data_IF_630800403428
#
_entry.id   IF_630800403428
#
_cell.length_a   1.000
_cell.length_b   1.000
_cell.length_c   1.000
_cell.angle_alpha   90.00
_cell.angle_beta   90.00
_cell.angle_gamma   90.00
#
_symmetry.space_group_name_H-M   'P 1'
#
loop_
_entity.id
_entity.type
_entity.pdbx_description
1 polymer ?
#
# COMPACT_ATOMS: atom_id res chain seq x y z
N UNK A 1 -31.37 -52.84 -47.14
CA UNK A 1 -31.27 -52.22 -45.71
C UNK A 1 -31.33 -50.80 -45.44
N UNK A 2 -32.33 -50.47 -45.06
CA UNK A 2 -32.59 -48.91 -44.08
C UNK A 2 -32.71 -48.02 -44.81
N UNK A 3 -33.35 -47.70 -45.45
CA UNK A 3 -33.76 -45.73 -45.84
C UNK A 3 -34.57 -45.45 -43.81
N UNK A 4 -34.50 -44.27 -43.86
CA UNK A 4 -34.78 -42.76 -45.07
C UNK A 4 -34.63 -41.40 -44.24
N UNK A 5 -35.19 -40.07 -45.02
CA UNK A 5 -35.84 -39.11 -44.77
C UNK A 5 -34.71 -37.72 -43.61
N UNK A 6 -35.05 -36.81 -44.32
CA UNK A 6 -36.08 -35.46 -45.22
C UNK A 6 -35.69 -34.13 -44.53
N UNK A 7 -36.26 -33.24 -45.52
CA UNK A 7 -36.74 -32.00 -45.53
C UNK A 7 -35.95 -30.77 -44.81
N UNK A 8 -36.05 -29.51 -45.60
CA UNK A 8 -36.94 -28.67 -45.11
C UNK A 8 -35.93 -27.95 -44.63
N UNK A 9 -36.26 -25.93 -44.47
CA UNK A 9 -36.22 -24.89 -45.25
C UNK A 9 -35.76 -23.87 -44.39
N UNK A 10 -35.57 -22.94 -45.77
CA UNK A 10 -35.13 -21.80 -44.63
C UNK A 10 -36.43 -20.28 -44.84
N UNK A 11 -36.29 -20.34 -43.25
CA UNK A 11 -37.18 -19.08 -43.27
C UNK A 11 -37.07 -17.87 -42.63
N UNK A 12 -37.50 -16.86 -43.79
CA UNK A 12 -37.13 -15.56 -43.23
C UNK A 12 -38.21 -15.05 -42.06
N UNK A 13 -37.87 -13.90 -41.26
CA UNK A 13 -38.72 -12.53 -41.11
C UNK A 13 -38.34 -12.54 -39.53
N UNK A 14 -37.32 -10.90 -39.51
CA UNK A 14 -37.71 -10.19 -38.54
C UNK A 14 -37.52 -8.54 -39.41
N UNK A 15 -38.36 -7.59 -39.02
CA UNK A 15 -38.67 -6.30 -38.70
C UNK A 15 -39.02 -5.96 -38.06
N UNK A 16 -38.46 -5.52 -36.95
CA UNK A 16 -39.02 -4.28 -35.85
C UNK A 16 -38.46 -3.22 -35.53
N UNK A 17 -38.85 -2.40 -35.98
CA UNK A 17 -38.48 -0.90 -35.95
C UNK A 17 -38.76 -0.50 -34.60
N UNK A 18 -37.95 0.06 -33.90
CA UNK A 18 -38.45 1.14 -32.90
C UNK A 18 -37.71 1.93 -32.35
N UNK A 19 -37.63 3.44 -32.69
CA UNK A 19 -37.13 4.66 -32.26
C UNK A 19 -37.13 5.06 -31.32
N UNK A 20 -35.91 5.58 -30.84
CA UNK A 20 -36.12 6.41 -29.24
C UNK A 20 -34.90 6.79 -29.25
N UNK A 21 -35.10 8.71 -29.18
CA UNK A 21 -33.87 9.09 -28.73
C UNK A 21 -33.81 9.16 -27.39
N UNK A 22 -32.73 9.07 -26.75
CA UNK A 22 -31.65 9.39 -25.57
C UNK A 22 -31.88 11.10 -24.80
N UNK A 23 -32.98 11.31 -24.14
CA UNK A 23 -33.13 12.84 -23.45
C UNK A 23 -32.59 12.95 -21.86
N UNK A 24 -31.71 13.84 -22.54
CA UNK A 24 -30.87 14.77 -21.43
C UNK A 24 -31.15 14.18 -19.44
N UNK A 25 -30.30 13.89 -18.71
CA UNK A 25 -30.20 13.97 -17.57
C UNK A 25 -29.33 15.43 -17.69
N UNK A 26 -30.15 16.72 -16.95
CA UNK A 26 -29.45 17.67 -16.59
C UNK A 26 -28.91 17.62 -14.85
N UNK A 27 -27.09 17.92 -15.26
CA UNK A 27 -26.56 18.01 -13.95
C UNK A 27 -26.45 19.79 -13.09
N UNK A 28 -27.27 19.24 -12.09
CA UNK A 28 -26.86 20.58 -11.29
C UNK A 28 -25.89 20.91 -11.13
N UNK A 29 -25.04 21.84 -11.37
CA UNK A 29 -23.93 22.58 -10.43
C UNK A 29 -24.28 23.30 -9.47
N UNK A 30 -23.29 23.17 -7.99
CA UNK A 30 -23.74 24.57 -7.21
C UNK A 30 -22.83 25.12 -7.19
N UNK A 31 -23.99 26.57 -7.46
CA UNK A 31 -23.27 27.83 -7.03
C UNK A 31 -22.05 28.22 -6.25
N UNK A 32 -20.88 28.31 -6.00
CA UNK A 32 -19.98 28.24 -5.16
C UNK A 32 -20.11 30.08 -5.12
N UNK A 33 -20.82 30.88 -4.46
CA UNK A 33 -20.62 32.93 -4.39
C UNK A 33 -19.57 33.20 -3.34
N UNK A 34 -18.60 33.57 -3.95
CA UNK A 34 -17.94 34.55 -2.72
C UNK A 34 -18.04 35.24 -1.89
N UNK A 35 -18.34 35.70 -1.17
CA UNK A 35 -18.72 37.03 -0.33
C UNK A 35 -17.11 37.75 -0.23
N UNK A 36 -17.49 39.03 -0.89
CA UNK A 36 -16.35 39.96 -0.46
C UNK A 36 -16.27 40.88 0.48
N UNK A 37 -14.82 41.68 1.46
CA UNK A 37 -14.43 41.57 2.53
C UNK A 37 -15.85 43.02 2.64
N UNK A 38 -16.65 42.91 4.66
CA UNK A 38 -16.88 44.05 5.32
C UNK A 38 -16.49 44.09 6.58
N UNK A 39 -15.39 44.59 7.25
CA UNK A 39 -15.42 45.17 8.15
C UNK A 39 -16.97 45.59 8.96
N UNK A 40 -17.45 44.97 9.78
CA UNK A 40 -18.31 45.74 10.92
C UNK A 40 -17.41 44.71 12.51
N UNK A 41 -17.38 45.55 13.09
CA UNK A 41 -17.20 45.14 14.35
C UNK A 41 -18.32 45.33 14.96
N UNK A 42 -18.99 44.21 16.04
CA UNK A 42 -19.64 43.44 16.96
C UNK A 42 -19.28 42.72 18.26
N UNK A 43 -18.41 43.79 18.97
CA UNK A 43 -18.49 42.84 20.17
C UNK A 43 -19.87 42.40 21.15
N UNK A 44 -20.05 40.76 21.42
CA UNK A 44 -20.74 39.90 21.87
C UNK A 44 -20.09 38.83 23.29
N UNK A 45 -20.53 38.86 23.97
CA UNK A 45 -20.22 38.56 25.38
C UNK A 45 -19.22 36.97 25.67
N UNK A 46 -18.86 36.45 26.13
CA UNK A 46 -17.71 35.18 26.09
C UNK A 46 -19.22 34.40 27.23
N UNK A 47 -19.28 33.29 26.88
CA UNK A 47 -20.04 32.77 27.41
C UNK A 47 -19.37 31.19 27.54
N UNK A 48 -18.44 31.63 29.07
CA UNK A 48 -17.54 30.00 29.53
C UNK A 48 -18.30 29.28 29.65
N UNK A 49 -18.50 28.28 28.73
CA UNK A 49 -19.15 26.81 29.25
C UNK A 49 -17.77 26.14 29.54
N UNK A 50 -17.89 25.79 31.01
CA UNK A 50 -17.43 24.69 31.99
C UNK A 50 -17.46 23.47 31.18
N UNK A 51 -16.69 22.93 30.17
CA UNK A 51 -16.69 22.18 29.73
C UNK A 51 -15.46 21.09 30.27
N UNK A 52 -16.72 20.35 31.28
CA UNK A 52 -16.22 18.84 32.19
C UNK A 52 -15.12 17.95 31.28
N UNK A 53 -14.14 18.01 31.04
CA UNK A 53 -13.01 17.32 30.86
C UNK A 53 -13.68 16.07 31.38
N UNK A 54 -14.47 15.08 30.61
CA UNK A 54 -13.91 13.62 30.61
C UNK A 54 -12.84 13.91 30.24
N UNK A 55 -11.85 12.79 31.14
CA UNK A 55 -10.86 12.14 31.10
C UNK A 55 -11.18 11.15 30.06
N UNK A 56 -10.21 11.19 28.70
CA UNK A 56 -10.45 9.84 28.13
C UNK A 56 -10.30 8.35 29.03
N UNK A 57 -11.41 7.46 29.80
CA UNK A 57 -11.19 6.87 30.18
C UNK A 57 -10.28 5.52 29.57
N UNK A 58 -9.47 5.75 30.37
CA UNK A 58 -7.93 4.48 29.57
C UNK A 58 -8.85 3.19 29.00
N UNK A 59 -9.25 2.71 27.57
CA UNK A 59 -10.01 2.17 27.18
C UNK A 59 -8.65 0.99 26.85
N UNK A 60 -8.68 -0.05 27.22
CA UNK A 60 -7.30 -1.15 27.12
C UNK A 60 -7.13 -0.42 25.91
N UNK A 61 -5.45 -0.80 25.49
CA UNK A 61 -5.21 -0.53 24.28
C UNK A 61 -5.45 -2.23 23.84
N UNK A 62 -6.66 -2.67 22.70
CA UNK A 62 -6.58 -3.64 21.95
C UNK A 62 -5.79 -3.77 20.55
N UNK A 63 -5.99 -4.86 19.97
CA UNK A 63 -5.10 -4.81 19.10
C UNK A 63 -5.90 -3.99 17.64
N UNK A 64 -6.92 -3.59 18.23
CA UNK A 64 -7.90 -2.76 16.80
C UNK A 64 -7.39 -1.41 16.94
N UNK A 65 -7.16 -1.12 17.83
CA UNK A 65 -6.58 0.30 18.47
C UNK A 65 -5.07 0.68 17.38
N UNK A 66 -4.42 -0.57 18.21
CA UNK A 66 -2.54 -0.27 17.85
C UNK A 66 -3.04 -0.56 16.19
N UNK A 67 -3.84 -1.40 15.40
CA UNK A 67 -3.90 -1.54 13.65
C UNK A 67 -4.56 0.18 12.99
N UNK A 68 -5.23 0.64 14.46
CA UNK A 68 -6.23 2.12 13.59
C UNK A 68 -4.40 3.32 14.35
N UNK A 69 -4.05 2.97 14.80
CA UNK A 69 -2.79 4.19 15.43
C UNK A 69 -1.72 3.51 13.90
N UNK A 70 -1.62 2.87 13.72
CA UNK A 70 -0.38 2.21 12.63
C UNK A 70 -0.97 2.91 10.92
N UNK A 71 -2.25 2.67 11.07
CA UNK A 71 -3.36 3.56 9.77
C UNK A 71 -2.79 5.06 9.55
N UNK A 72 -3.29 5.63 10.85
CA UNK A 72 -3.32 6.94 11.39
C UNK A 72 -2.12 7.62 10.90
N UNK A 73 -0.94 7.23 11.64
CA UNK A 73 0.24 7.85 11.60
C UNK A 73 1.34 7.43 10.33
N UNK A 74 1.06 6.23 9.88
CA UNK A 74 2.00 5.11 9.32
C UNK A 74 2.10 6.12 8.32
N UNK A 75 3.75 6.60 7.79
CA UNK A 75 4.20 7.37 6.67
C UNK A 75 4.40 6.58 5.24
N UNK A 76 3.97 5.09 4.75
CA UNK A 76 4.10 4.36 3.74
C UNK A 76 2.98 4.64 3.62
N UNK A 77 1.61 4.92 4.25
CA UNK A 77 0.38 4.92 4.08
C UNK A 77 -0.14 6.76 3.16
N UNK A 78 0.24 7.63 4.05
CA UNK A 78 0.64 8.61 3.89
C UNK A 78 1.24 8.92 2.12
N UNK A 79 2.24 8.51 1.74
CA UNK A 79 3.16 8.35 0.36
C UNK A 79 1.71 7.80 -0.47
N UNK A 80 1.19 6.59 0.20
CA UNK A 80 0.57 6.13 -1.16
C UNK A 80 -1.00 6.82 -1.40
N UNK A 81 -1.36 7.20 -0.56
CA UNK A 81 -2.33 8.57 -0.47
C UNK A 81 -2.09 9.36 -1.87
N UNK A 82 -0.52 10.10 -1.19
CA UNK A 82 -0.08 11.35 -1.93
C UNK A 82 -0.43 10.42 -3.47
N UNK A 83 0.36 9.46 -3.81
CA UNK A 83 0.40 8.73 -5.36
C UNK A 83 -1.03 8.72 -5.66
N UNK A 84 -1.89 8.54 -5.21
CA UNK A 84 -3.43 8.11 -5.81
C UNK A 84 -3.98 9.89 -6.06
N UNK A 85 -3.21 10.86 -5.59
CA UNK A 85 -3.61 12.60 -5.53
C UNK A 85 -3.03 12.48 -6.79
N UNK A 86 -1.71 11.91 -6.80
CA UNK A 86 -1.12 12.78 -8.51
C UNK A 86 -1.88 11.75 -9.76
N UNK A 87 -2.15 10.50 -9.06
CA UNK A 87 -2.67 9.89 -10.41
C UNK A 87 -4.06 10.68 -10.49
N UNK A 88 -4.61 11.08 -9.64
CA UNK A 88 -6.22 11.64 -10.21
C UNK A 88 -5.65 12.89 -10.83
N UNK A 89 -4.63 13.88 -10.19
CA UNK A 89 -4.88 15.08 -11.17
C UNK A 89 -4.01 14.82 -12.42
N UNK A 90 -3.04 13.62 -12.61
CA UNK A 90 -2.62 13.14 -14.27
C UNK A 90 -3.98 12.97 -14.65
N UNK A 91 -5.31 12.46 -14.43
CA UNK A 91 -6.05 12.31 -15.35
C UNK A 91 -7.05 13.79 -15.35
N UNK A 92 -7.01 14.96 -14.69
CA UNK A 92 -7.73 16.02 -14.70
C UNK A 92 -6.86 16.37 -15.64
N UNK A 93 -5.33 16.85 -16.06
CA UNK A 93 -4.56 16.94 -16.41
C UNK A 93 -4.85 16.83 -18.15
N UNK A 94 -5.04 15.43 -17.98
CA UNK A 94 -5.46 14.81 -19.52
C UNK A 94 -6.82 15.40 -20.26
N UNK A 95 -7.76 15.35 -18.97
CA UNK A 95 -8.92 15.62 -19.29
C UNK A 95 -9.56 17.13 -19.81
N UNK A 96 -8.13 17.82 -19.31
CA UNK A 96 -8.12 19.67 -19.89
C UNK A 96 -7.10 19.96 -20.99
N UNK A 97 -6.96 18.81 -21.81
CA UNK A 97 -6.52 18.36 -23.15
C UNK A 97 -7.16 18.99 -24.26
N UNK A 98 -8.16 19.46 -23.70
CA UNK A 98 -9.32 19.59 -24.83
C UNK A 98 -10.15 21.21 -24.43
N UNK A 99 -10.11 21.64 -23.19
CA UNK A 99 -10.14 23.03 -22.83
C UNK A 99 -9.39 23.91 -23.77
N UNK A 100 -9.76 25.40 -23.57
CA UNK A 100 -9.38 26.52 -23.92
C UNK A 100 -8.32 26.99 -23.20
N UNK A 101 -6.91 27.11 -24.13
CA UNK A 101 -5.52 27.73 -23.94
C UNK A 101 -5.27 28.76 -24.08
N UNK A 102 -4.56 29.61 -23.54
CA UNK A 102 -4.60 31.37 -23.73
C UNK A 102 -3.34 31.52 -23.73
N UNK A 103 -2.44 31.70 -24.40
CA UNK A 103 -1.07 32.38 -23.95
C UNK A 103 -0.24 33.92 -24.64
N UNK A 104 -0.11 34.29 -23.62
CA UNK A 104 0.07 36.12 -23.92
C UNK A 104 1.98 36.12 -24.21
N UNK A 105 1.95 36.31 -25.22
CA UNK A 105 3.74 36.45 -26.14
C UNK A 105 4.16 38.35 -26.07
N UNK A 106 4.91 38.42 -24.85
CA UNK A 106 5.40 39.96 -25.39
C UNK A 106 6.77 40.36 -25.36
N UNK A 107 7.10 40.47 -26.51
CA UNK A 107 8.31 40.59 -26.86
C UNK A 107 9.10 42.15 -27.55
N UNK A 108 10.19 42.34 -27.44
CA UNK A 108 10.82 43.85 -28.05
C UNK A 108 12.05 42.92 -28.64
N UNK A 109 12.17 43.20 -29.67
CA UNK A 109 13.78 43.19 -30.78
C UNK A 109 14.02 44.43 -31.38
N UNK A 110 15.56 44.82 -31.53
CA UNK A 110 16.13 45.28 -32.10
C UNK A 110 17.13 45.32 -33.38
N UNK A 111 16.87 45.43 -34.62
CA UNK A 111 17.44 44.82 -35.19
C UNK A 111 18.23 46.26 -35.77
N UNK A 112 19.69 46.01 -35.92
CA UNK A 112 20.54 47.21 -36.41
C UNK A 112 20.90 45.98 -37.92
N UNK A 113 21.01 46.69 -39.24
CA UNK A 113 21.48 46.28 -40.33
C UNK A 113 22.79 47.26 -40.90
N UNK A 114 24.02 46.71 -41.01
CA UNK A 114 25.52 47.22 -41.58
C UNK A 114 25.10 46.31 -42.49
N UNK A 115 25.41 47.72 -44.02
CA UNK A 115 25.74 47.06 -45.80
C UNK A 115 27.04 47.83 -46.21
N UNK A 116 27.58 47.03 -46.13
CA UNK A 116 29.00 47.13 -47.22
C UNK A 116 28.74 47.56 -48.57
N UNK A 117 29.00 48.72 -49.14
CA UNK A 117 28.59 49.36 -50.17
C UNK A 117 29.68 48.86 -51.09
N UNK A 118 29.37 48.76 -52.55
CA UNK A 118 30.66 48.18 -53.33
C UNK A 118 31.76 49.31 -53.85
N UNK A 119 31.92 50.08 -53.23
CA UNK A 119 32.71 51.42 -53.18
C UNK A 119 33.56 51.22 -51.68
N UNK A 120 33.39 50.01 -50.64
CA UNK A 120 34.11 49.94 -49.91
C UNK A 120 33.68 51.16 -48.42
N UNK A 121 32.46 51.79 -48.80
CA UNK A 121 32.29 52.41 -47.45
C UNK A 121 31.04 51.58 -46.69
N UNK A 122 30.51 51.29 -45.20
CA UNK A 122 29.44 50.90 -44.60
C UNK A 122 28.64 51.98 -44.17
N UNK A 123 26.96 51.75 -44.88
CA UNK A 123 25.88 51.90 -43.94
C UNK A 123 25.63 51.23 -42.83
N UNK A 124 25.47 51.88 -41.78
CA UNK A 124 24.62 51.35 -40.82
C UNK A 124 23.59 52.11 -40.61
N UNK A 125 22.29 51.31 -40.53
CA UNK A 125 20.86 51.23 -40.38
C UNK A 125 20.36 50.67 -39.04
N UNK A 126 19.96 51.53 -37.92
CA UNK A 126 19.77 51.11 -37.21
C UNK A 126 17.70 51.70 -36.80
N UNK A 127 17.38 50.36 -37.15
CA UNK A 127 15.63 50.24 -37.10
C UNK A 127 15.20 50.80 -35.48
N UNK A 128 14.07 51.33 -35.92
CA UNK A 128 13.41 51.32 -34.56
C UNK A 128 12.79 50.14 -33.74
N UNK A 129 13.20 50.22 -32.02
CA UNK A 129 12.76 49.06 -31.48
C UNK A 129 11.64 48.45 -31.96
N UNK A 130 11.50 47.43 -31.99
CA UNK A 130 9.98 46.14 -32.51
C UNK A 130 9.92 46.27 -31.24
N UNK A 131 8.35 46.68 -30.49
CA UNK A 131 7.75 45.70 -29.43
C UNK A 131 6.56 45.10 -29.75
N UNK A 132 6.07 44.02 -29.25
CA UNK A 132 5.26 42.98 -29.46
C UNK A 132 4.19 42.94 -28.52
N UNK A 133 2.96 42.48 -28.81
CA UNK A 133 2.25 41.93 -27.90
C UNK A 133 1.22 41.21 -28.70
N UNK A 134 1.09 39.60 -28.29
CA UNK A 134 0.20 38.84 -28.93
C UNK A 134 -0.66 38.00 -27.76
N UNK A 135 -1.70 38.33 -27.96
CA UNK A 135 -2.83 37.24 -26.99
C UNK A 135 -2.93 36.05 -28.09
N UNK A 136 -2.79 34.66 -27.59
CA UNK A 136 -3.09 33.47 -28.96
C UNK A 136 -4.23 32.55 -27.86
N UNK A 137 -5.17 32.38 -28.15
CA UNK A 137 -6.43 31.52 -28.17
C UNK A 137 -6.50 30.21 -28.91
N UNK A 138 -6.05 29.02 -28.48
CA UNK A 138 -6.34 27.58 -29.01
C UNK A 138 -7.57 26.89 -28.43
N UNK A 139 -8.48 26.04 -29.05
CA UNK A 139 -9.37 25.26 -28.72
C UNK A 139 -9.20 23.70 -29.20
N UNK A 140 -9.21 22.75 -29.11
CA UNK A 140 -9.61 21.54 -29.43
C UNK A 140 -10.95 21.61 -29.52
N UNK A 141 -11.19 21.13 -30.84
CA UNK A 141 -12.91 21.37 -31.29
C UNK A 141 -12.89 19.46 -31.11
N UNK A 142 -12.68 18.57 -31.92
CA UNK A 142 -12.89 17.56 -32.37
C UNK A 142 -11.07 16.59 -32.49
N UNK A 143 -10.62 15.56 -32.23
CA UNK A 143 -9.73 14.49 -32.42
C UNK A 143 -10.04 13.47 -32.16
N UNK A 144 -10.91 12.79 -32.67
CA UNK A 144 -11.11 11.31 -32.72
C UNK A 144 -11.15 10.56 -31.40
N UNK A 145 -11.59 11.19 -30.67
CA UNK A 145 -11.67 10.24 -29.14
C UNK A 145 -9.80 10.08 -27.97
N UNK A 146 -8.78 10.78 -29.19
CA UNK A 146 -7.31 10.76 -28.65
C UNK A 146 -7.43 11.14 -27.02
N UNK A 147 -7.71 12.42 -26.82
CA UNK A 147 -7.91 12.80 -25.23
C UNK A 147 -8.52 11.89 -24.74
N UNK A 148 -10.25 11.40 -25.00
CA UNK A 148 -10.63 10.64 -24.12
C UNK A 148 -9.89 8.92 -23.72
N UNK A 149 -9.26 8.69 -25.27
CA UNK A 149 -8.65 7.39 -24.92
C UNK A 149 -7.43 7.67 -23.83
N UNK A 150 -6.90 8.62 -23.93
CA UNK A 150 -5.78 9.19 -23.03
C UNK A 150 -6.09 9.24 -21.60
N UNK A 151 -7.38 9.48 -21.49
CA UNK A 151 -8.22 9.58 -20.11
C UNK A 151 -8.35 8.32 -19.72
N UNK A 152 -8.87 7.80 -20.54
CA UNK A 152 -9.40 6.33 -20.53
C UNK A 152 -7.62 5.73 -19.57
N UNK A 153 -6.21 5.89 -20.29
CA UNK A 153 -5.13 5.10 -19.87
C UNK A 153 -4.90 5.88 -18.61
N UNK A 154 -5.15 6.89 -18.10
CA UNK A 154 -4.98 7.58 -16.93
C UNK A 154 -5.94 7.00 -15.50
N UNK A 155 -7.12 7.20 -16.15
CA UNK A 155 -8.14 6.08 -15.17
C UNK A 155 -8.03 4.94 -14.83
N UNK A 156 -7.29 4.18 -15.43
CA UNK A 156 -6.98 2.93 -15.61
C UNK A 156 -5.46 2.78 -14.28
N UNK A 157 -5.00 3.63 -14.63
CA UNK A 157 -3.55 4.33 -13.41
C UNK A 157 -4.02 4.61 -12.28
N UNK A 158 -5.09 5.06 -12.09
CA UNK A 158 -5.60 5.82 -11.31
C UNK A 158 -6.25 4.81 -10.18
N UNK A 159 -6.90 3.55 -11.13
CA UNK A 159 -6.90 2.23 -10.37
C UNK A 159 -6.12 1.54 -10.19
N UNK A 160 -4.67 1.47 -10.94
CA UNK A 160 -3.96 0.50 -10.23
C UNK A 160 -3.40 1.15 -8.86
N UNK A 161 -2.99 2.79 -8.96
CA UNK A 161 -2.68 3.14 -8.05
C UNK A 161 -3.60 3.23 -6.52
N UNK A 162 -4.70 3.22 -6.80
CA UNK A 162 -5.52 3.22 -5.48
C UNK A 162 -5.37 1.32 -5.14
N UNK A 163 -5.21 0.13 -6.02
CA UNK A 163 -4.78 -1.17 -5.60
C UNK A 163 -3.21 -0.90 -4.73
N UNK A 164 -2.65 -0.17 -5.33
CA UNK A 164 -1.41 0.09 -4.69
C UNK A 164 -1.35 0.44 -3.42
N UNK A 165 -2.25 1.31 -2.92
CA UNK A 165 -2.81 1.76 -1.88
C UNK A 165 -3.18 0.99 -1.43
N UNK A 166 -3.95 -0.22 -1.52
CA UNK A 166 -4.49 -0.95 -0.47
C UNK A 166 -3.66 -2.17 -0.58
N UNK A 167 -2.52 -2.29 -1.14
CA UNK A 167 -1.11 -3.20 -1.00
C UNK A 167 -0.56 -2.79 0.46
N UNK A 168 -0.24 -1.68 0.40
CA UNK A 168 0.54 -0.60 1.21
C UNK A 168 -0.32 -0.48 2.59
N UNK A 169 -0.98 -0.42 2.48
CA UNK A 169 -2.05 -0.68 3.71
C UNK A 169 -2.50 -1.99 4.24
N UNK A 170 -2.24 -3.05 3.98
CA UNK A 170 -2.46 -4.31 4.16
C UNK A 170 -0.99 -4.89 5.10
N UNK A 171 -0.14 -4.44 4.05
CA UNK A 171 1.12 -4.86 4.56
C UNK A 171 1.35 -3.67 6.12
N UNK A 172 1.53 -2.61 6.32
CA UNK A 172 1.07 -1.86 7.39
C UNK A 172 0.48 -2.69 8.75
N UNK A 173 -0.56 -2.82 7.77
CA UNK A 173 -1.79 -3.34 9.20
C UNK A 173 -1.25 -4.75 9.73
N UNK A 174 -0.57 -5.76 8.67
CA UNK A 174 0.40 -6.94 9.19
C UNK A 174 1.25 -6.73 9.77
N UNK A 175 2.19 -5.90 9.67
CA UNK A 175 3.08 -5.32 10.01
C UNK A 175 2.74 -4.93 11.79
N UNK A 176 1.91 -4.16 11.41
CA UNK A 176 1.22 -3.91 13.21
C UNK A 176 0.72 -4.45 14.22
N UNK A 177 0.03 -6.06 13.54
CA UNK A 177 -0.05 -6.97 14.14
C UNK A 177 0.80 -8.25 14.33
N UNK A 178 1.94 -8.02 13.81
CA UNK A 178 3.17 -9.11 14.03
C UNK A 178 3.87 -8.20 15.28
N UNK A 179 4.11 -6.70 15.34
CA UNK A 179 4.59 -6.21 16.19
C UNK A 179 4.07 -5.95 17.64
N UNK A 180 2.71 -5.64 17.30
CA UNK A 180 2.09 -6.22 19.04
C UNK A 180 2.17 -7.73 19.19
N UNK A 181 1.64 -8.53 18.75
CA UNK A 181 1.69 -9.77 19.46
C UNK A 181 3.33 -10.17 19.24
N UNK A 182 3.85 -10.09 19.00
CA UNK A 182 5.70 -10.03 19.59
C UNK A 182 5.85 -9.44 20.83
N UNK A 183 5.45 -8.44 21.53
CA UNK A 183 5.77 -7.85 22.52
C UNK A 183 5.11 -8.55 23.55
N UNK A 184 3.68 -9.32 23.33
CA UNK A 184 3.38 -10.17 24.67
C UNK A 184 4.04 -11.44 24.36
N UNK A 185 4.98 -11.86 23.04
CA UNK A 185 5.96 -13.22 23.14
C UNK A 185 6.93 -13.20 24.30
N UNK A 186 7.24 -11.43 23.89
CA UNK A 186 8.90 -11.39 24.75
C UNK A 186 8.39 -11.17 26.21
N UNK A 187 7.38 -10.87 26.55
CA UNK A 187 6.96 -10.76 27.84
C UNK A 187 6.28 -12.03 28.45
N UNK A 188 6.32 -13.06 27.56
CA UNK A 188 5.65 -14.06 28.00
C UNK A 188 7.43 -15.14 28.26
N UNK A 189 8.15 -15.06 27.00
CA UNK A 189 9.61 -15.44 27.64
C UNK A 189 10.42 -14.97 28.65
N UNK A 190 9.88 -13.37 28.80
CA UNK A 190 10.96 -12.94 30.32
C UNK A 190 10.09 -13.43 31.27
N UNK A 191 9.03 -13.59 31.55
CA UNK A 191 8.06 -14.11 32.98
C UNK A 191 8.70 -15.84 32.78
N UNK A 192 9.27 -16.43 31.44
CA UNK A 192 9.33 -18.05 31.69
C UNK A 192 11.41 -17.69 32.20
N UNK A 193 11.86 -16.91 31.90
CA UNK A 193 12.99 -16.38 32.12
C UNK A 193 13.58 -16.31 33.78
N UNK A 194 12.32 -15.42 33.75
CA UNK A 194 12.25 -15.03 35.56
C UNK A 194 12.23 -16.53 36.38
N UNK A 195 10.91 -17.26 36.14
CA UNK A 195 10.34 -18.55 36.93
C UNK A 195 12.07 -19.34 36.84
N UNK A 196 12.19 -19.52 36.02
CA UNK A 196 13.89 -20.25 35.56
C UNK A 196 14.90 -19.93 36.52
N UNK A 197 15.03 -18.49 36.30
CA UNK A 197 16.28 -18.12 37.22
C UNK A 197 15.58 -18.53 38.88
N UNK A 198 14.11 -17.92 39.44
CA UNK A 198 14.08 -18.28 40.62
C UNK A 198 14.08 -19.89 41.01
N UNK A 199 13.53 -20.72 40.23
CA UNK A 199 13.93 -22.13 40.00
C UNK A 199 15.27 -22.80 40.05
N UNK A 200 16.37 -22.47 39.75
CA UNK A 200 17.46 -22.45 39.53
C UNK A 200 18.22 -22.15 40.75
N UNK A 201 18.01 -21.16 41.64
CA UNK A 201 18.34 -20.14 42.76
C UNK A 201 17.53 -20.71 43.87
N UNK A 202 16.63 -21.75 43.90
CA UNK A 202 16.06 -22.65 44.77
C UNK A 202 16.94 -23.69 45.24
N UNK A 203 16.96 -24.54 43.43
CA UNK A 203 17.96 -25.56 43.48
C UNK A 203 19.10 -25.33 44.30
N UNK A 204 20.01 -23.92 43.64
CA UNK A 204 21.32 -24.05 44.38
C UNK A 204 21.40 -23.99 45.94
N UNK A 205 20.34 -23.29 46.34
CA UNK A 205 20.26 -23.06 47.77
C UNK A 205 19.77 -24.29 48.39
N UNK A 206 19.09 -25.40 48.12
CA UNK A 206 18.53 -26.64 48.44
C UNK A 206 20.34 -27.56 48.30
N UNK A 207 20.97 -27.35 46.97
CA UNK A 207 22.56 -28.15 47.09
C UNK A 207 23.61 -27.42 48.32
N UNK A 208 22.98 -26.42 48.67
CA UNK A 208 24.57 -25.37 49.44
C UNK A 208 23.77 -26.39 50.75
N UNK A 209 22.79 -26.41 51.40
CA UNK A 209 22.10 -26.87 52.75
C UNK A 209 22.65 -28.21 52.88
N UNK A 210 22.43 -28.68 51.36
CA UNK A 210 22.54 -30.57 51.24
C UNK A 210 24.28 -30.87 51.42
N UNK A 211 25.29 -29.58 51.10
CA UNK A 211 26.75 -29.65 51.32
C UNK A 211 27.24 -29.33 52.41
N UNK A 212 26.17 -28.65 53.41
CA UNK A 212 26.65 -29.00 54.49
C UNK A 212 26.48 -29.56 55.59
N UNK A 213 25.71 -30.58 55.00
CA UNK A 213 25.70 -31.68 56.27
C UNK A 213 26.06 -33.05 55.53
N UNK A 214 27.25 -32.28 54.56
CA UNK A 214 28.10 -33.46 53.62
C UNK A 214 27.18 -34.50 53.11
N UNK A 215 25.59 -34.14 52.47
CA UNK A 215 25.38 -35.28 51.29
C UNK A 215 25.63 -34.81 49.82
N UNK A 216 25.83 -33.44 49.71
CA UNK A 216 26.74 -33.34 48.45
C UNK A 216 27.84 -33.18 48.23
N UNK A 217 28.55 -33.06 46.94
CA UNK A 217 29.89 -32.56 46.81
C UNK A 217 30.39 -30.74 46.56
N UNK A 218 31.62 -30.63 46.57
CA UNK A 218 31.40 -29.34 46.21
C UNK A 218 31.55 -28.75 44.78
N UNK A 219 31.71 -29.62 43.68
CA UNK A 219 31.33 -30.21 42.30
C UNK A 219 29.65 -29.60 41.83
N UNK A 220 28.77 -30.46 42.91
CA UNK A 220 27.12 -29.83 42.78
C UNK A 220 26.88 -28.60 42.76
N UNK A 221 27.31 -28.15 44.05
CA UNK A 221 27.30 -26.50 44.35
C UNK A 221 27.70 -25.80 43.34
N UNK A 222 29.22 -26.40 42.68
CA UNK A 222 29.59 -25.22 41.71
C UNK A 222 29.16 -25.39 40.51
N UNK A 223 28.15 -26.43 40.24
CA UNK A 223 27.48 -27.03 38.90
C UNK A 223 26.03 -25.73 38.96
N UNK A 224 25.61 -25.65 40.03
CA UNK A 224 24.67 -25.18 40.46
C UNK A 224 24.30 -23.29 40.36
N UNK A 225 25.37 -22.95 40.82
CA UNK A 225 26.21 -21.73 40.49
C UNK A 225 26.58 -20.85 39.24
N UNK A 226 27.27 -22.39 38.46
CA UNK A 226 27.37 -22.03 36.81
C UNK A 226 25.93 -21.88 36.49
N UNK A 227 24.38 -22.82 36.34
CA UNK A 227 23.37 -22.72 35.49
C UNK A 227 22.91 -21.59 36.33
N UNK A 228 22.99 -21.04 37.42
CA UNK A 228 22.10 -19.67 38.10
C UNK A 228 22.94 -18.58 37.24
N UNK A 229 23.89 -18.40 37.07
CA UNK A 229 24.94 -17.18 35.97
C UNK A 229 24.09 -17.29 34.60
N UNK A 230 24.18 -19.01 34.24
CA UNK A 230 23.01 -18.97 33.28
C UNK A 230 21.81 -18.36 32.65
N UNK A 231 21.07 -18.77 33.64
CA UNK A 231 19.58 -18.19 34.12
C UNK A 231 20.01 -16.80 34.28
N UNK A 232 20.42 -16.43 34.68
CA UNK A 232 20.92 -14.28 34.86
C UNK A 232 20.96 -14.17 33.62
N UNK A 233 22.00 -14.67 33.02
CA UNK A 233 22.28 -14.01 31.52
C UNK A 233 21.08 -14.15 30.43
N UNK A 234 20.59 -15.36 30.47
CA UNK A 234 19.15 -15.33 30.21
C UNK A 234 18.15 -14.27 29.76
N UNK A 235 17.72 -14.22 31.26
CA UNK A 235 16.95 -12.99 31.71
C UNK A 235 17.40 -11.98 31.29
N UNK A 236 18.82 -11.43 31.32
CA UNK A 236 19.17 -9.94 30.89
C UNK A 236 18.98 -10.33 29.10
N UNK A 237 18.79 -11.21 28.93
CA UNK A 237 19.03 -11.16 27.34
C UNK A 237 17.34 -11.15 27.10
N UNK A 238 16.48 -11.67 27.84
CA UNK A 238 14.91 -11.44 27.77
C UNK A 238 14.32 -10.08 27.76
N UNK A 239 15.43 -9.50 28.84
CA UNK A 239 14.92 -8.30 29.23
C UNK A 239 15.12 -7.05 27.95
N UNK A 240 16.26 -7.41 27.14
CA UNK A 240 16.64 -6.29 25.96
C UNK A 240 15.92 -7.07 24.78
N UNK A 241 15.76 -8.85 24.45
CA UNK A 241 14.43 -9.02 23.45
C UNK A 241 12.97 -8.09 23.86
N UNK A 242 12.59 -7.95 25.16
CA UNK A 242 11.32 -6.84 25.49
C UNK A 242 11.84 -5.29 25.09
N UNK A 243 12.46 -5.05 25.48
CA UNK A 243 12.89 -3.47 25.11
C UNK A 243 13.13 -3.46 23.24
N UNK A 244 13.48 -4.67 22.30
CA UNK A 244 13.68 -3.94 21.61
C UNK A 244 12.07 -4.65 20.85
N UNK A 245 11.32 -5.33 21.34
CA UNK A 245 9.90 -5.66 20.96
C UNK A 245 9.42 -4.51 20.69
N UNK A 246 9.13 -3.77 22.02
CA UNK A 246 8.52 -2.42 22.50
C UNK A 246 8.54 -1.34 21.42
N UNK A 247 10.23 -1.22 21.18
CA UNK A 247 10.24 0.10 20.24
C UNK A 247 10.31 -0.35 18.75
N UNK A 248 10.21 -1.90 18.21
CA UNK A 248 9.94 -2.29 17.06
C UNK A 248 8.01 -1.70 16.97
N UNK A 249 7.43 -2.46 18.16
CA UNK A 249 6.00 -1.81 18.16
C UNK A 249 6.16 -0.26 17.83
N UNK A 250 6.43 0.58 18.50
CA UNK A 250 6.50 2.17 18.69
C UNK A 250 6.42 2.91 17.11
N UNK A 251 7.83 1.65 16.41
CA UNK A 251 7.36 1.74 14.59
C UNK A 251 6.76 1.76 14.25
N UNK A 252 5.82 0.83 14.47
CA UNK A 252 4.85 0.14 13.69
C UNK A 252 3.74 1.09 13.38
N UNK A 253 3.10 1.26 15.07
CA UNK A 253 2.40 1.74 15.37
C UNK A 253 2.19 3.46 15.45
N UNK A 254 3.21 3.85 16.27
CA UNK A 254 3.42 5.33 16.35
C UNK A 254 3.09 5.76 17.69
N UNK A 255 2.62 4.99 18.21
CA UNK A 255 2.37 4.91 19.94
C UNK A 255 2.93 3.74 20.65
N UNK A 256 3.19 4.26 22.08
CA UNK A 256 3.66 3.13 23.19
C UNK A 256 2.58 2.15 23.61
N UNK A 257 3.29 1.58 24.21
CA UNK A 257 2.36 -0.08 24.11
C UNK A 257 1.56 -0.13 25.58
N UNK A 258 0.82 -0.22 25.58
CA UNK A 258 0.01 0.21 26.58
C UNK A 258 0.22 -1.74 27.89
N UNK A 259 0.38 -1.22 29.48
CA UNK A 259 0.65 -2.03 30.09
C UNK A 259 -0.65 -2.65 30.34
N UNK A 260 -1.81 -2.39 29.95
CA UNK A 260 -3.02 -2.64 29.64
C UNK A 260 -3.39 -3.44 28.73
N UNK A 261 -2.70 -3.62 27.71
CA UNK A 261 -2.91 -4.13 26.96
C UNK A 261 -3.40 -5.63 26.35
N UNK A 262 -4.52 -6.07 25.81
CA UNK A 262 -5.04 -7.70 26.37
C UNK A 262 -4.41 -8.57 25.23
N UNK A 263 -3.96 -9.25 25.33
CA UNK A 263 -3.58 -10.26 24.18
C UNK A 263 -4.78 -11.07 23.30
N UNK A 264 -5.10 -10.99 21.95
CA UNK A 264 -6.19 -11.23 21.44
C UNK A 264 -6.58 -12.98 21.64
N UNK A 265 -7.22 -13.25 22.10
CA UNK A 265 -7.65 -15.05 22.68
C UNK A 265 -7.92 -15.58 21.35
N UNK A 266 -9.22 -14.76 20.43
CA UNK A 266 -9.49 -15.23 19.37
C UNK A 266 -8.83 -15.13 18.13
N UNK A 267 -8.80 -16.46 17.65
CA UNK A 267 -8.96 -16.55 16.38
C UNK A 267 -9.12 -15.63 15.39
N UNK A 268 -9.04 -14.71 14.09
CA UNK A 268 -9.32 -14.15 12.99
C UNK A 268 -10.11 -15.54 12.36
N UNK A 269 -11.02 -14.66 11.66
CA UNK A 269 -12.23 -15.78 11.06
C UNK A 269 -11.15 -15.92 9.22
N UNK A 270 -10.62 -16.98 9.14
CA UNK A 270 -9.50 -17.89 8.24
C UNK A 270 -10.47 -18.48 7.16
N UNK A 271 -9.95 -18.61 6.04
CA UNK A 271 -11.00 -18.98 5.11
C UNK A 271 -10.58 -20.97 5.16
N UNK A 272 -11.74 -21.68 5.17
CA UNK A 272 -12.10 -22.42 5.85
C UNK A 272 -11.12 -23.93 4.63
N UNK A 273 -10.95 -23.77 3.58
CA UNK A 273 -10.71 -24.87 2.78
C UNK A 273 -9.55 -24.34 1.79
N UNK A 274 -8.29 -25.12 1.08
CA UNK A 274 -7.51 -24.46 0.20
C UNK A 274 -8.00 -23.80 -1.27
N UNK A 275 -8.48 -24.42 -1.59
CA UNK A 275 -9.72 -24.22 -2.71
C UNK A 275 -10.38 -22.39 -2.59
N UNK A 276 -10.67 -22.27 -1.29
CA UNK A 276 -11.13 -21.25 -1.08
C UNK A 276 -10.07 -19.91 -0.78
N UNK A 277 -8.65 -20.39 -0.05
CA UNK A 277 -7.43 -19.61 -0.15
C UNK A 277 -7.13 -18.85 -1.58
N UNK A 278 -6.88 -20.24 -2.37
CA UNK A 278 -6.72 -19.65 -4.31
C UNK A 278 -7.27 -19.27 -4.39
N UNK A 279 -8.37 -19.02 -4.61
CA UNK A 279 -9.46 -18.42 -5.03
C UNK A 279 -9.73 -17.07 -4.71
N UNK A 280 -9.63 -16.91 -3.55
CA UNK A 280 -9.69 -15.52 -2.76
C UNK A 280 -8.42 -14.92 -3.11
N UNK A 281 -7.52 -15.56 -3.20
CA UNK A 281 -5.91 -14.96 -3.67
C UNK A 281 -5.70 -14.42 -5.47
N UNK A 282 -6.32 -15.33 -5.55
CA UNK A 282 -6.43 -14.95 -7.14
C UNK A 282 -7.18 -13.71 -7.40
N UNK A 283 -8.37 -13.55 -7.02
CA UNK A 283 -9.70 -12.48 -7.08
C UNK A 283 -9.49 -11.70 -6.69
N UNK A 284 -9.07 -11.76 -5.15
CA UNK A 284 -9.65 -10.26 -4.93
C UNK A 284 -8.00 -9.88 -3.82
N UNK A 285 -7.05 -10.31 -4.11
CA UNK A 285 -5.86 -9.83 -3.51
C UNK A 285 -5.27 -8.33 -4.33
N UNK A 286 -4.99 -7.13 -4.13
CA UNK A 286 -4.64 -5.75 -4.23
C UNK A 286 -3.64 -5.58 -5.25
N UNK A 287 -2.81 -6.64 -5.15
CA UNK A 287 -1.77 -6.81 -6.11
C UNK A 287 -2.08 -7.33 -7.37
N UNK A 288 -2.86 -7.97 -7.42
CA UNK A 288 -3.83 -8.73 -8.49
C UNK A 288 -4.25 -7.73 -9.10
N UNK A 289 -5.29 -7.15 -8.54
CA UNK A 289 -5.93 -6.60 -9.27
C UNK A 289 -5.17 -4.87 -9.79
N UNK A 290 -4.19 -4.27 -9.05
CA UNK A 290 -3.46 -3.33 -9.73
C UNK A 290 -2.99 -3.91 -10.57
N UNK A 291 -2.17 -5.52 -10.90
CA UNK A 291 -1.43 -5.23 -12.36
C UNK A 291 -2.55 -5.67 -13.24
N UNK A 292 -3.94 -6.22 -12.85
CA UNK A 292 -5.02 -5.77 -14.00
C UNK A 292 -5.32 -4.32 -14.67
N UNK A 293 -5.60 -3.72 -13.58
CA UNK A 293 -5.73 -2.23 -13.75
C UNK A 293 -4.42 -1.99 -14.70
N UNK A 294 -3.19 -2.43 -14.78
CA UNK A 294 -2.48 -1.64 -15.55
C UNK A 294 -2.54 -2.34 -17.10
N UNK A 295 -2.99 -3.56 -17.23
CA UNK A 295 -3.01 -4.39 -18.41
C UNK A 295 -3.86 -3.56 -19.22
N UNK A 296 -4.96 -3.17 -18.61
CA UNK A 296 -6.24 -2.17 -19.05
C UNK A 296 -5.32 -1.07 -19.84
N UNK A 297 -4.73 -0.29 -18.45
CA UNK A 297 -3.93 1.09 -19.12
C UNK A 297 -2.82 1.08 -20.28
N UNK A 298 -2.50 -1.05 -20.12
CA UNK A 298 -1.33 -0.62 -21.52
C UNK A 298 -2.91 -1.41 -22.91
N UNK A 299 -3.46 -1.77 -22.66
CA UNK A 299 -4.30 -2.21 -24.12
C UNK A 299 -5.10 -0.75 -24.68
N UNK A 300 -5.94 0.53 -23.55
CA UNK A 300 -6.78 1.62 -23.86
C UNK A 300 -5.10 2.12 -24.35
N UNK A 301 -3.97 2.44 -23.80
CA UNK A 301 -2.36 2.90 -24.48
C UNK A 301 -2.04 2.71 -25.59
N UNK A 302 -2.71 1.58 -26.34
CA UNK A 302 -2.18 0.55 -27.41
C UNK A 302 -3.55 1.54 -28.21
N UNK A 303 -4.51 1.28 -28.37
CA UNK A 303 -5.58 1.84 -28.71
C UNK A 303 -5.73 3.08 -29.20
N UNK A 304 -5.01 4.15 -28.09
CA UNK A 304 -4.89 5.39 -28.56
C UNK A 304 -3.72 5.52 -29.50
N UNK A 305 -2.75 5.02 -29.70
CA UNK A 305 -1.76 4.67 -30.30
C UNK A 305 -2.27 5.16 -31.83
N UNK A 306 -3.22 4.08 -32.40
CA UNK A 306 -3.44 3.97 -33.40
C UNK A 306 -4.22 5.18 -33.69
N UNK A 307 -4.62 6.17 -32.98
CA UNK A 307 -5.45 7.11 -33.21
C UNK A 307 -4.75 8.46 -33.87
N UNK A 308 -3.47 8.22 -33.01
CA UNK A 308 -2.48 9.42 -33.91
C UNK A 308 -2.45 9.44 -35.23
N UNK A 309 -3.05 8.85 -36.38
CA UNK A 309 -2.69 8.91 -37.90
C UNK A 309 -3.81 9.90 -38.01
N UNK A 310 -5.14 9.94 -37.00
CA UNK A 310 -6.14 10.51 -37.72
C UNK A 310 -6.81 12.22 -37.55
N UNK A 311 -7.19 13.05 -38.00
CA UNK A 311 -7.01 14.20 -38.19
C UNK A 311 -7.89 15.08 -36.68
N UNK A 312 -6.70 16.30 -36.76
CA UNK A 312 -7.41 16.83 -35.30
C UNK A 312 -7.48 18.26 -35.69
N UNK A 313 -8.88 18.59 -35.41
CA UNK A 313 -9.91 20.02 -35.43
C UNK A 313 -9.39 21.00 -33.99
N UNK A 314 -8.91 22.25 -34.62
CA UNK A 314 -8.93 23.50 -33.79
C UNK A 314 -9.64 24.43 -34.10
N UNK A 315 -10.08 25.33 -33.25
CA UNK A 315 -10.47 26.68 -33.56
C UNK A 315 -8.94 27.39 -32.71
N UNK A 316 -8.40 28.62 -33.48
CA UNK A 316 -7.62 29.34 -33.10
C UNK A 316 -7.85 30.89 -33.20
N UNK A 317 -7.65 31.64 -32.97
CA UNK A 317 -7.64 32.98 -32.34
C UNK A 317 -6.40 34.00 -32.04
N UNK A 318 -6.05 34.99 -32.23
CA UNK A 318 -4.91 36.00 -32.21
C UNK A 318 -4.81 37.35 -32.46
N UNK A 319 -4.86 37.82 -31.09
CA UNK A 319 -4.88 39.14 -31.05
C UNK A 319 -3.41 39.77 -31.05
N UNK A 320 -2.80 40.34 -32.14
CA UNK A 320 -1.44 40.91 -31.99
C UNK A 320 -1.50 42.53 -31.74
N UNK A 321 -0.92 43.11 -31.25
CA UNK A 321 -0.46 44.60 -31.44
C UNK A 321 0.81 44.68 -31.52
N UNK A 322 1.23 45.24 -32.36
CA UNK A 322 2.98 45.90 -32.78
C UNK A 322 3.48 47.21 -32.93
N UNK A 323 4.07 47.52 -32.44
CA UNK A 323 4.97 49.41 -32.40
C UNK A 323 6.18 49.13 -33.30
N UNK A 324 6.13 49.90 -34.35
CA UNK A 324 7.49 49.63 -35.49
C UNK A 324 7.24 48.63 -35.99
N UNK A 325 6.35 47.75 -36.38
CA UNK A 325 6.39 46.62 -37.13
C UNK A 325 7.11 46.53 -38.53
N UNK A 326 7.08 47.79 -39.40
CA UNK A 326 8.07 48.03 -40.59
C UNK A 326 8.14 49.05 -40.54
N UNK A 327 8.97 49.64 -41.93
CA UNK A 327 8.85 51.04 -42.33
C UNK A 327 7.94 51.89 -42.53
N UNK A 328 6.75 51.28 -42.61
CA UNK A 328 5.54 52.03 -43.23
C UNK A 328 4.22 52.24 -42.22
N UNK A 329 4.40 51.29 -41.29
CA UNK A 329 3.43 51.57 -40.49
C UNK A 329 4.21 51.70 -38.69
N UNK A 330 3.87 53.16 -37.97
CA UNK A 330 4.12 53.08 -36.62
C UNK A 330 3.64 52.03 -35.93
N UNK A 331 2.35 51.59 -35.79
CA UNK A 331 1.91 50.33 -35.15
C UNK A 331 0.74 49.51 -36.14
N UNK A 332 0.92 48.24 -35.61
CA UNK A 332 -0.10 47.63 -36.20
C UNK A 332 -1.16 46.72 -35.25
N UNK A 333 -2.59 46.42 -35.50
CA UNK A 333 -3.36 45.73 -34.32
C UNK A 333 -4.10 44.90 -35.70
N UNK A 334 -3.91 43.31 -35.38
CA UNK A 334 -4.34 42.30 -36.17
C UNK A 334 -5.11 41.18 -34.92
N UNK A 335 -6.43 41.02 -35.47
CA UNK A 335 -7.18 40.00 -35.01
C UNK A 335 -7.53 39.22 -36.07
N UNK A 336 -6.88 37.75 -36.03
CA UNK A 336 -7.33 36.53 -36.69
C UNK A 336 -8.47 35.52 -35.37
N UNK A 337 -9.16 34.80 -36.38
CA UNK A 337 -10.19 33.83 -36.39
C UNK A 337 -10.20 33.06 -37.24
N UNK A 338 -9.40 31.86 -36.88
CA UNK A 338 -9.82 30.83 -37.80
C UNK A 338 -9.52 28.94 -37.04
N UNK A 339 -9.88 28.23 -37.99
CA UNK A 339 -10.29 26.76 -38.23
C UNK A 339 -9.49 26.53 -38.68
N UNK A 340 -8.76 25.58 -38.18
CA UNK A 340 -7.91 24.67 -38.78
C UNK A 340 -7.93 22.85 -38.53
N UNK A 341 -7.41 21.80 -39.47
CA UNK A 341 -7.26 20.61 -39.75
C UNK A 341 -5.90 20.41 -39.39
N UNK A 342 -5.32 19.44 -38.59
CA UNK A 342 -3.74 19.03 -39.03
C UNK A 342 -4.22 17.41 -39.52
N UNK A 343 -3.63 17.06 -40.36
CA UNK A 343 -3.53 15.55 -41.10
C UNK A 343 -1.99 15.25 -41.17
N UNK A 344 -1.74 14.28 -39.55
CA UNK A 344 -0.49 13.88 -40.25
C UNK A 344 -0.82 12.81 -41.28
N UNK A 345 0.16 13.34 -42.77
CA UNK A 345 0.24 12.59 -44.38
C UNK A 345 1.29 11.41 -43.68
N UNK A 346 2.54 11.22 -43.56
CA UNK A 346 3.73 11.12 -43.21
C UNK A 346 4.02 11.18 -42.05
N UNK A 347 4.81 10.36 -41.33
CA UNK A 347 5.35 10.21 -39.58
C UNK A 347 6.22 9.77 -39.90
N UNK A 348 6.72 9.54 -40.91
CA UNK A 348 8.61 8.51 -41.23
C UNK A 348 8.32 7.27 -40.14
N UNK A 349 7.61 6.52 -40.22
CA UNK A 349 7.36 4.85 -39.50
C UNK A 349 7.45 5.63 -37.93
N UNK A 350 7.62 6.84 -37.13
CA UNK A 350 6.87 7.07 -35.96
C UNK A 350 5.88 6.48 -35.32
N UNK A 351 4.45 6.57 -36.00
CA UNK A 351 3.24 5.98 -35.50
C UNK A 351 3.40 4.15 -35.46
N UNK A 352 3.80 3.60 -36.51
CA UNK A 352 4.42 2.21 -36.73
C UNK A 352 5.35 1.62 -35.60
N UNK A 353 6.16 2.84 -35.19
CA UNK A 353 6.98 2.06 -34.27
C UNK A 353 6.29 2.15 -32.40
N UNK A 354 5.70 3.34 -32.63
CA UNK A 354 4.98 3.84 -31.25
C UNK A 354 3.68 2.79 -30.95
N UNK A 355 3.19 1.91 -31.95
CA UNK A 355 2.20 0.91 -32.12
C UNK A 355 2.68 -0.15 -31.43
N UNK A 356 4.01 -0.47 -32.04
CA UNK A 356 4.67 -2.04 -32.16
C UNK A 356 5.42 -1.98 -30.59
N UNK A 357 5.83 -0.93 -29.85
CA UNK A 357 6.57 -0.87 -28.77
C UNK A 357 5.48 -0.70 -27.72
N UNK A 358 4.30 -0.52 -28.08
CA UNK A 358 2.88 -0.25 -27.28
C UNK A 358 2.52 -2.01 -27.15
N UNK A 359 2.16 -2.79 -28.06
CA UNK A 359 2.04 -4.08 -28.30
C UNK A 359 2.94 -4.94 -27.45
N UNK A 360 4.23 -4.19 -27.14
CA UNK A 360 4.79 -4.82 -26.84
C UNK A 360 5.04 -4.59 -24.72
N UNK A 361 4.52 -3.53 -25.02
CA UNK A 361 4.39 -3.39 -23.62
C UNK A 361 2.86 -3.71 -22.91
N UNK A 362 1.93 -4.38 -23.81
CA UNK A 362 0.86 -4.73 -23.43
C UNK A 362 1.31 -6.53 -23.02
N UNK A 363 1.99 -6.97 -24.14
CA UNK A 363 2.71 -8.42 -24.04
C UNK A 363 3.48 -8.48 -22.96
N UNK A 364 4.12 -7.42 -22.04
CA UNK A 364 4.84 -7.34 -21.08
C UNK A 364 3.57 -7.37 -19.72
N UNK A 365 3.30 -6.09 -19.91
CA UNK A 365 2.06 -6.40 -18.72
C UNK A 365 1.47 -7.38 -18.20
N UNK A 366 0.82 -8.00 -19.06
CA UNK A 366 0.05 -9.43 -19.37
C UNK A 366 0.95 -10.42 -18.44
N UNK A 367 2.21 -10.63 -19.13
CA UNK A 367 3.40 -11.42 -18.52
C UNK A 367 3.38 -11.08 -16.94
N UNK A 368 3.40 -9.73 -16.86
CA UNK A 368 3.62 -9.03 -15.38
C UNK A 368 2.59 -9.75 -14.16
N UNK A 369 1.27 -9.60 -14.91
CA UNK A 369 -0.03 -10.31 -14.45
C UNK A 369 0.11 -11.85 -13.78
N UNK A 370 0.36 -12.63 -14.84
CA UNK A 370 0.45 -13.91 -15.27
C UNK A 370 1.57 -14.40 -13.93
N UNK A 371 3.17 -13.33 -13.79
CA UNK A 371 4.01 -13.44 -12.90
C UNK A 371 3.25 -13.40 -11.44
N UNK A 372 2.30 -12.59 -10.92
CA UNK A 372 1.94 -11.87 -9.73
C UNK A 372 0.85 -12.88 -9.04
N UNK A 373 0.08 -13.49 -10.48
CA UNK A 373 -0.79 -14.11 -9.81
C UNK A 373 -0.71 -15.32 -9.56
N UNK A 374 0.65 -15.77 -9.84
CA UNK A 374 1.41 -17.21 -9.73
C UNK A 374 2.10 -16.78 -8.14
N UNK A 375 2.54 -15.48 -8.08
CA UNK A 375 3.84 -15.61 -6.93
C UNK A 375 2.35 -15.32 -5.81
N UNK A 376 1.37 -15.15 -5.72
CA UNK A 376 -0.02 -14.76 -4.81
C UNK A 376 -0.78 -16.06 -4.63
N UNK A 377 -0.94 -16.95 -5.51
CA UNK A 377 -1.39 -18.32 -5.34
C UNK A 377 -0.12 -18.98 -4.45
N UNK A 378 1.49 -19.13 -4.46
CA UNK A 378 2.16 -19.48 -4.08
C UNK A 378 2.13 -19.00 -2.99
N UNK A 379 2.09 -17.84 -2.33
CA UNK A 379 2.67 -17.20 -1.31
C UNK A 379 1.06 -17.46 -0.09
N UNK A 380 -0.21 -17.62 -0.52
CA UNK A 380 -1.56 -17.94 -0.33
C UNK A 380 -1.73 -19.57 0.10
N UNK A 381 -0.98 -20.23 -0.47
CA UNK A 381 -0.72 -22.00 -0.29
C UNK A 381 0.11 -22.04 0.99
N UNK A 382 1.51 -21.67 0.84
CA UNK A 382 1.91 -21.58 1.67
C UNK A 382 1.46 -21.12 3.22
N UNK A 383 1.10 -19.80 3.20
CA UNK A 383 0.44 -19.39 4.59
C UNK A 383 -0.59 -20.59 4.89
N UNK A 384 -1.40 -20.49 4.11
CA UNK A 384 -2.35 -21.85 4.63
C UNK A 384 -1.54 -23.14 4.88
N UNK A 385 -0.61 -24.10 4.56
CA UNK A 385 -0.06 -24.88 4.76
C UNK A 385 1.32 -24.26 6.44
N UNK A 386 1.56 -23.49 6.54
CA UNK A 386 1.90 -22.89 8.26
C UNK A 386 0.91 -22.85 8.37
N UNK A 387 0.01 -22.37 8.66
CA UNK A 387 -1.39 -21.73 9.54
C UNK A 387 -1.88 -23.40 10.26
N UNK A 388 -2.04 -24.46 9.21
CA UNK A 388 -2.64 -25.86 9.05
C UNK A 388 -1.43 -26.71 10.13
N UNK A 389 -0.17 -26.49 10.17
CA UNK A 389 0.98 -26.77 10.18
C UNK A 389 1.07 -26.47 11.89
N UNK A 390 1.07 -25.08 12.27
CA UNK A 390 1.28 -24.48 13.75
C UNK A 390 0.11 -24.91 14.73
N UNK A 391 -1.23 -25.00 14.22
CA UNK A 391 -2.32 -25.85 14.47
C UNK A 391 -1.89 -27.08 15.49
N UNK A 392 -1.90 -28.00 14.15
CA UNK A 392 -1.14 -29.68 14.24
C UNK A 392 -0.38 -29.27 15.43
N UNK A 393 0.76 -28.79 15.53
CA UNK A 393 2.21 -28.55 16.07
C UNK A 393 2.17 -28.36 17.82
N UNK A 394 1.40 -27.38 17.78
CA UNK A 394 0.34 -27.28 19.32
C UNK A 394 -0.41 -28.35 19.84
N UNK A 395 -1.02 -29.09 19.17
CA UNK A 395 -1.61 -30.62 20.06
C UNK A 395 -0.20 -31.46 20.43
N UNK A 396 0.88 -31.83 19.70
CA UNK A 396 1.87 -32.45 19.74
C UNK A 396 2.29 -31.23 21.10
N UNK A 397 2.97 -30.87 21.30
CA UNK A 397 3.50 -29.64 21.95
C UNK A 397 2.84 -29.82 23.34
N UNK A 398 1.44 -29.66 23.36
CA UNK A 398 0.61 -29.66 24.71
C UNK A 398 1.09 -31.00 25.10
N UNK A 399 1.11 -31.99 24.39
CA UNK A 399 1.44 -33.54 25.02
C UNK A 399 2.49 -33.58 25.23
N UNK A 400 3.26 -33.10 24.26
CA UNK A 400 4.46 -33.14 25.51
C UNK A 400 4.82 -32.45 26.74
N UNK A 401 4.58 -31.17 26.94
CA UNK A 401 4.29 -30.29 27.85
C UNK A 401 3.63 -31.40 28.96
N UNK A 402 3.09 -31.44 29.16
CA UNK A 402 1.83 -32.39 29.90
C UNK A 402 2.91 -34.07 30.29
N UNK A 403 3.69 -34.41 29.48
CA UNK A 403 4.70 -35.91 29.63
C UNK A 403 5.93 -34.90 30.27
N UNK A 404 6.50 -33.82 30.09
CA UNK A 404 7.28 -33.44 30.85
C UNK A 404 7.15 -32.59 32.32
N UNK A 405 5.95 -32.01 32.47
CA UNK A 405 5.56 -31.93 33.58
C UNK A 405 5.90 -33.19 34.69
N UNK A 406 4.94 -34.18 34.42
CA UNK A 406 4.74 -35.75 35.72
C UNK A 406 6.33 -35.83 35.21
N UNK A 407 7.45 -35.97 34.26
CA UNK A 407 8.51 -36.23 34.70
C UNK A 407 9.15 -35.61 35.58
N UNK A 408 9.06 -34.54 35.53
CA UNK A 408 9.45 -33.45 36.38
C UNK A 408 9.38 -33.66 37.66
N UNK A 409 7.63 -33.80 38.16
CA UNK A 409 7.56 -34.14 39.14
C UNK A 409 7.86 -35.22 39.57
N UNK A 410 8.05 -36.01 39.04
CA UNK A 410 8.24 -38.08 38.97
C UNK A 410 9.67 -37.48 39.23
N UNK A 411 10.79 -37.04 39.00
CA UNK A 411 11.87 -37.28 38.74
C UNK A 411 12.57 -35.86 40.37
N UNK A 412 12.05 -34.96 40.49
CA UNK A 412 11.74 -34.88 42.24
C UNK A 412 11.66 -35.44 43.20
N UNK A 413 10.43 -36.10 42.85
CA UNK A 413 9.80 -36.67 44.14
C UNK A 413 10.80 -38.27 44.29
N UNK A 414 11.66 -38.76 43.59
CA UNK A 414 12.87 -39.68 43.76
C UNK A 414 14.02 -39.19 44.39
N UNK A 415 14.51 -38.30 43.72
CA UNK A 415 15.25 -37.53 44.54
C UNK A 415 15.31 -37.23 45.64
N UNK A 416 13.81 -36.66 45.87
CA UNK A 416 13.45 -36.29 47.76
C UNK A 416 13.75 -37.55 48.40
N UNK A 417 13.55 -39.04 48.20
CA UNK A 417 13.89 -40.14 48.58
C UNK A 417 15.14 -40.82 48.37
N UNK A 418 16.62 -40.45 47.64
CA UNK A 418 17.41 -39.86 47.36
C UNK A 418 17.64 -41.00 46.19
N UNK A 419 17.06 -41.25 45.40
CA UNK A 419 17.08 -42.27 44.20
C UNK A 419 17.85 -41.56 43.15
N UNK A 420 17.19 -40.62 43.11
CA UNK A 420 17.74 -39.78 41.74
C UNK A 420 18.73 -38.75 42.26
N UNK A 421 19.51 -37.98 41.54
CA UNK A 421 20.80 -36.89 42.13
C UNK A 421 19.84 -35.66 41.35
N UNK A 422 20.72 -34.35 42.25
CA UNK A 422 20.14 -33.40 41.70
C UNK A 422 20.59 -33.18 40.47
N UNK A 423 21.90 -33.55 39.72
CA UNK A 423 21.47 -33.32 38.34
C UNK A 423 20.62 -33.71 37.80
N UNK A 424 19.86 -35.15 37.99
CA UNK A 424 18.92 -35.79 37.40
C UNK A 424 16.98 -34.44 37.32
N UNK A 425 17.03 -33.90 38.62
CA UNK A 425 16.56 -33.12 38.53
C UNK A 425 16.55 -31.70 38.11
N UNK A 426 17.49 -31.33 37.87
CA UNK A 426 18.31 -29.98 37.06
C UNK A 426 17.63 -30.16 35.86
N UNK A 427 18.30 -31.26 35.04
CA UNK A 427 17.76 -31.43 33.89
C UNK A 427 16.35 -32.19 33.40
N UNK A 428 15.49 -32.12 34.28
CA UNK A 428 14.39 -32.86 34.16
C UNK A 428 13.45 -31.21 34.31
N UNK A 429 13.72 -30.48 34.64
CA UNK A 429 13.18 -29.06 34.88
C UNK A 429 13.55 -27.99 34.03
N UNK A 430 15.29 -28.32 33.10
CA UNK A 430 15.38 -27.38 32.39
C UNK A 430 14.67 -28.07 31.21
N UNK A 431 14.13 -29.69 31.06
CA UNK A 431 13.60 -30.32 30.21
C UNK A 431 11.75 -29.59 30.00
N UNK A 432 11.09 -29.48 31.04
CA UNK A 432 9.99 -28.62 31.16
C UNK A 432 10.06 -27.35 30.65
N UNK A 433 11.08 -26.67 31.18
CA UNK A 433 11.11 -24.93 30.73
C UNK A 433 11.01 -25.02 29.11
N UNK A 434 12.44 -26.08 28.54
CA UNK A 434 12.29 -26.01 27.22
C UNK A 434 10.71 -26.27 26.87
N UNK A 435 10.25 -27.33 27.02
CA UNK A 435 9.00 -27.96 26.44
C UNK A 435 7.73 -26.63 26.62
N UNK A 436 7.90 -25.89 27.47
CA UNK A 436 6.76 -25.05 28.00
C UNK A 436 7.18 -23.51 26.98
N UNK A 437 8.80 -23.15 26.85
CA UNK A 437 8.87 -22.18 25.71
C UNK A 437 8.35 -22.45 24.39
N UNK A 438 8.49 -23.93 23.96
CA UNK A 438 7.81 -24.52 23.10
C UNK A 438 7.01 -24.28 22.72
N UNK A 439 5.96 -24.37 23.51
CA UNK A 439 4.35 -24.66 23.72
C UNK A 439 4.17 -23.05 23.39
N UNK A 440 4.48 -22.28 24.41
CA UNK A 440 4.74 -20.95 23.79
C UNK A 440 4.78 -20.07 22.41
N UNK A 441 5.60 -20.63 21.86
CA UNK A 441 5.90 -19.80 20.91
C UNK A 441 5.01 -20.71 20.02
N UNK A 442 5.06 -21.67 19.82
CA UNK A 442 3.70 -22.02 18.65
C UNK A 442 2.34 -21.79 18.73
N UNK A 443 2.06 -21.41 20.10
CA UNK A 443 0.85 -20.28 20.02
C UNK A 443 0.64 -19.03 19.18
N UNK A 444 1.87 -18.83 20.04
CA UNK A 444 2.55 -17.25 19.17
C UNK A 444 2.52 -17.21 17.47
N UNK A 445 3.53 -18.30 16.77
CA UNK A 445 3.24 -19.22 15.38
C UNK A 445 1.61 -19.34 14.93
N UNK A 446 0.95 -19.58 15.27
CA UNK A 446 0.13 -20.09 14.97
C UNK A 446 -1.27 -18.61 14.51
N UNK A 447 -0.99 -17.38 15.97
CA UNK A 447 -1.53 -16.43 15.51
C UNK A 447 -1.02 -15.87 14.78
N UNK A 448 0.23 -15.32 14.29
CA UNK A 448 1.10 -14.68 13.54
C UNK A 448 0.75 -15.53 11.90
N UNK A 449 0.66 -17.20 11.90
CA UNK A 449 -0.13 -17.56 10.68
C UNK A 449 -1.69 -17.03 10.56
N UNK A 450 -2.22 -16.90 11.36
CA UNK A 450 -4.02 -16.70 10.74
C UNK A 450 -4.18 -15.25 10.20
N UNK A 451 -3.25 -14.43 10.74
CA UNK A 451 -3.11 -12.92 10.37
C UNK A 451 -2.20 -13.16 8.77
N UNK A 452 -1.46 -13.85 8.64
CA UNK A 452 -0.18 -13.82 7.62
C UNK A 452 -0.78 -14.36 6.42
N UNK A 453 -2.13 -15.59 7.10
CA UNK A 453 -2.81 -15.93 5.89
C UNK A 453 -4.10 -15.23 5.13
N UNK A 454 -4.47 -14.22 6.42
CA UNK A 454 -5.21 -12.83 5.99
C UNK A 454 -4.70 -12.21 5.02
N UNK A 455 -3.20 -11.55 5.37
CA UNK A 455 -2.51 -10.98 4.15
C UNK A 455 -2.30 -11.21 2.99
N UNK A 456 -2.51 -12.51 3.14
CA UNK A 456 -1.77 -12.92 2.19
C UNK A 456 -3.08 -13.63 0.84
N UNK A 457 -4.10 -13.34 1.87
CA UNK A 457 -5.66 -13.65 1.10
C UNK A 457 -6.06 -12.54 0.50
N UNK A 458 -5.59 -11.42 0.40
CA UNK A 458 -5.98 -9.86 0.70
C UNK A 458 -7.38 -9.27 1.44
N UNK A 459 -7.43 -10.47 2.66
CA UNK A 459 -8.55 -10.31 3.38
C UNK A 459 -8.13 -9.51 5.23
N UNK A 460 -7.15 -8.60 4.46
CA UNK A 460 -6.94 -7.74 5.57
C UNK A 460 -7.32 -5.88 5.33
N UNK A 461 -8.52 -6.04 4.74
CA UNK A 461 -9.14 -4.32 4.48
C UNK A 461 -8.71 -3.73 5.59
N UNK A 462 -8.76 -2.24 5.86
CA UNK A 462 -8.95 -1.38 6.21
C UNK A 462 -10.77 -1.60 6.48
N UNK A 463 -11.37 -1.49 6.19
CA UNK A 463 -12.61 -0.97 6.04
C UNK A 463 -13.29 -2.83 6.82
N UNK A 464 -12.64 -3.77 7.20
CA UNK A 464 -13.24 -4.88 7.60
C UNK A 464 -12.53 -4.79 9.06
N UNK A 465 -11.46 -3.79 9.42
CA UNK A 465 -11.24 -3.04 10.91
C UNK A 465 -11.75 -2.01 11.22
N UNK A 466 -12.98 -1.65 10.46
CA UNK A 466 -13.82 -0.28 11.02
C UNK A 466 -13.06 1.14 10.40
N UNK A 467 -12.19 0.65 9.87
CA UNK A 467 -11.02 1.81 9.21
C UNK A 467 -11.61 2.63 8.54
#
# INVERSE_FOLDING_TARGET
>A
MCEPTRRSAVRRMDQGRHAGCPMRLTYSSPESSLPRHAIVRRLLPFAFVSGLLAAPVAAADTLQTAIADAHAWHPAIQTARAQVRIAAASVDEVGLGNSLTATGDFGASMTERTAELSDGSSQSEAKPVFTSARLSLSKRIFDFGRIRGRVGVEESLLDAARYQLQVVEQQVLHDAVIAYLNVFRARARLELAIKGEELVQSDLKATQERFEVGDVTPTDVAQAEARLADRRADRLNREQDLDQALREYRLATGSDFSENAAYPTELPAVPASEIEVEDSAVNMHPAVLMRRARVDAATRGKDTMVLEILPTFDVTGTATYARNPNTFFESSTDLSVGIGATVPLWSGGRVDAAVRSSEELLGQTRRELDAEMRNVRLQALSAWHRFRSASETITALESSTRANRIASEGVRREAEVGNRTTLDVLNANQELLVAEDRLDEARHVLQVAAYGLLHSTGRMTAEQWGL
#
